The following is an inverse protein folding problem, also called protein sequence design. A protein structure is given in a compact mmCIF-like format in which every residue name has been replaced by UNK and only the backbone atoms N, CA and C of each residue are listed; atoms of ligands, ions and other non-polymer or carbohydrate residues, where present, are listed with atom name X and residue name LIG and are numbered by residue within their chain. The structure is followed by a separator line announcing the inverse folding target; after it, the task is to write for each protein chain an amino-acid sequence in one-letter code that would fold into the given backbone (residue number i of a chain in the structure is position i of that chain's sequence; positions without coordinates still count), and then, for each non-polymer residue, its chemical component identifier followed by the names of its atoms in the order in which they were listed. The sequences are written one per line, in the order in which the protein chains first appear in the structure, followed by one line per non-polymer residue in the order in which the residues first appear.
data_IF_045947400605
#
_entry.id   IF_045947400605
#
_cell.length_a   1.000
_cell.length_b   1.000
_cell.length_c   1.000
_cell.angle_alpha   90.00
_cell.angle_beta   90.00
_cell.angle_gamma   90.00
#
_symmetry.space_group_name_H-M   'P 1'
#
loop_
_entity.id
_entity.type
_entity.pdbx_description
1 polymer ?
#
# COMPACT_ATOMS: atom_id res chain seq x y z
N UNK A 1 -12.68 30.07 -60.48
CA UNK A 1 -13.56 28.81 -59.77
C UNK A 1 -12.99 28.03 -59.21
N UNK A 2 -12.93 27.56 -57.70
CA UNK A 2 -11.82 28.55 -56.56
C UNK A 2 -10.91 27.66 -55.96
N UNK A 3 -9.73 28.48 -55.50
CA UNK A 3 -8.74 27.82 -54.57
C UNK A 3 -9.52 28.06 -53.18
N UNK A 4 -9.62 26.81 -52.39
CA UNK A 4 -10.18 27.24 -51.07
C UNK A 4 -9.09 27.11 -50.10
N UNK A 5 -9.24 28.41 -49.36
CA UNK A 5 -8.49 28.97 -47.90
C UNK A 5 -8.84 28.01 -47.01
N UNK A 6 -6.92 27.78 -46.15
CA UNK A 6 -7.61 27.07 -44.94
C UNK A 6 -7.27 28.15 -43.80
N UNK A 7 -8.15 28.35 -43.09
CA UNK A 7 -8.41 29.77 -42.41
C UNK A 7 -7.67 28.74 -41.00
N UNK A 8 -6.58 29.25 -40.37
CA UNK A 8 -6.27 28.63 -39.28
C UNK A 8 -6.80 30.15 -38.09
N UNK A 9 -7.63 30.26 -37.10
CA UNK A 9 -7.79 30.44 -36.44
C UNK A 9 -7.65 30.56 -35.05
N UNK A 10 -6.03 31.85 -34.59
CA UNK A 10 -5.74 31.71 -33.72
C UNK A 10 -6.22 32.55 -32.57
N UNK A 11 -7.07 31.97 -31.90
CA UNK A 11 -7.60 32.60 -30.26
C UNK A 11 -6.71 33.54 -29.65
N UNK A 12 -6.39 34.72 -29.93
CA UNK A 12 -5.59 35.44 -29.15
C UNK A 12 -6.38 36.10 -28.05
N UNK A 13 -6.38 35.31 -26.74
CA UNK A 13 -7.04 36.35 -25.38
C UNK A 13 -6.09 37.32 -25.05
N UNK A 14 -7.08 38.14 -25.24
CA UNK A 14 -6.15 39.58 -25.05
C UNK A 14 -6.80 39.95 -23.74
N UNK A 15 -5.86 39.76 -22.48
CA UNK A 15 -6.81 40.32 -21.20
C UNK A 15 -5.87 41.58 -20.72
N UNK A 16 -6.81 42.69 -21.12
CA UNK A 16 -6.68 43.67 -20.16
C UNK A 16 -6.40 43.88 -18.73
N UNK A 17 -4.65 44.42 -18.75
CA UNK A 17 -4.77 44.43 -17.21
C UNK A 17 -4.55 45.80 -16.72
N UNK A 18 -5.90 45.61 -15.87
CA UNK A 18 -5.70 47.03 -15.34
C UNK A 18 -4.89 47.35 -14.22
N UNK A 19 -3.86 48.53 -14.40
CA UNK A 19 -3.19 49.41 -13.52
C UNK A 19 -3.77 49.68 -12.39
N UNK A 20 -3.64 48.50 -10.93
CA UNK A 20 -3.59 48.76 -10.03
C UNK A 20 -2.15 48.64 -9.07
N UNK A 21 -1.68 50.02 -8.58
CA UNK A 21 -0.78 50.10 -7.47
C UNK A 21 -0.30 49.01 -6.94
N UNK A 22 0.90 48.60 -7.36
CA UNK A 22 1.64 47.43 -6.34
C UNK A 22 2.54 48.19 -5.57
N UNK A 23 1.93 48.23 -4.13
CA UNK A 23 3.05 48.65 -2.90
C UNK A 23 3.78 47.49 -2.90
N UNK A 24 5.27 47.66 -3.18
CA UNK A 24 6.39 46.91 -2.25
C UNK A 24 5.91 46.15 -1.06
N UNK A 25 6.19 45.06 -1.47
CA UNK A 25 6.32 44.52 -0.14
C UNK A 25 7.44 44.15 0.20
N UNK A 26 8.07 44.85 0.95
CA UNK A 26 9.57 44.84 1.34
C UNK A 26 9.36 43.70 1.83
N UNK A 27 10.16 42.45 1.57
CA UNK A 27 10.63 41.56 1.58
C UNK A 27 11.63 41.75 3.07
N UNK A 28 11.28 41.70 4.28
CA UNK A 28 11.64 41.30 5.48
C UNK A 28 13.27 40.64 5.27
N UNK A 29 14.19 41.56 5.70
CA UNK A 29 15.71 40.83 5.37
C UNK A 29 15.12 39.38 6.06
N UNK A 30 15.41 37.79 5.61
CA UNK A 30 15.29 36.63 6.40
C UNK A 30 16.58 37.19 7.13
N UNK A 31 16.15 36.76 8.28
CA UNK A 31 17.17 37.18 9.33
C UNK A 31 18.86 36.21 9.09
N UNK A 32 19.88 36.70 8.84
CA UNK A 32 20.76 35.93 8.24
C UNK A 32 21.61 35.30 9.78
N UNK A 33 21.14 35.20 10.82
CA UNK A 33 21.99 35.17 12.29
C UNK A 33 22.00 33.45 12.02
N UNK A 34 21.09 32.68 11.41
CA UNK A 34 20.39 31.37 11.39
C UNK A 34 21.44 30.72 10.54
N UNK A 35 22.88 30.60 10.07
CA UNK A 35 23.65 30.18 9.60
C UNK A 35 24.46 29.52 11.02
N UNK A 36 23.88 28.17 11.25
CA UNK A 36 25.06 27.26 12.13
C UNK A 36 26.03 27.37 11.87
N UNK A 37 27.11 28.16 12.19
CA UNK A 37 28.27 27.40 12.55
C UNK A 37 28.65 25.80 12.34
N UNK A 38 29.26 25.63 11.16
CA UNK A 38 29.71 23.76 11.37
C UNK A 38 29.76 23.35 12.09
N UNK A 39 28.41 22.53 12.52
CA UNK A 39 28.15 21.87 13.11
C UNK A 39 29.54 21.01 14.01
N UNK A 40 30.22 21.47 15.30
CA UNK A 40 31.16 20.78 15.73
C UNK A 40 31.19 19.49 15.57
N UNK A 41 32.08 18.11 15.39
CA UNK A 41 31.62 16.98 15.25
C UNK A 41 31.52 16.64 16.82
N UNK A 42 32.04 17.19 18.04
CA UNK A 42 31.47 17.25 18.95
C UNK A 42 29.96 17.29 19.72
N UNK A 43 28.97 17.77 18.97
CA UNK A 43 27.69 18.27 18.83
C UNK A 43 27.06 17.15 18.94
N UNK A 44 26.37 16.81 19.84
CA UNK A 44 25.31 15.51 20.53
C UNK A 44 24.29 15.70 19.35
N UNK A 45 23.68 16.53 18.36
CA UNK A 45 22.81 16.33 17.33
C UNK A 45 23.71 16.56 16.19
N UNK A 46 24.43 16.59 15.57
CA UNK A 46 25.64 16.51 14.63
C UNK A 46 25.47 14.76 14.27
N UNK A 47 24.84 15.04 12.67
CA UNK A 47 24.06 13.71 12.39
C UNK A 47 25.08 12.35 12.72
N UNK A 48 24.71 11.48 13.82
CA UNK A 48 25.04 10.25 13.92
C UNK A 48 24.92 9.50 12.85
N UNK A 49 25.81 9.46 12.18
CA UNK A 49 26.37 8.43 10.94
C UNK A 49 25.90 7.20 11.55
N UNK A 50 25.36 6.25 10.88
CA UNK A 50 25.12 5.10 11.69
C UNK A 50 26.28 3.58 11.65
N UNK A 51 26.56 3.62 12.92
CA UNK A 51 27.49 3.45 13.68
C UNK A 51 27.64 1.93 13.05
N UNK A 52 28.84 1.34 11.79
CA UNK A 52 28.79 0.39 11.22
C UNK A 52 28.74 -0.83 12.52
N UNK A 53 28.23 -1.84 11.84
CA UNK A 53 28.11 -2.92 12.87
C UNK A 53 28.75 -3.57 13.36
N UNK A 54 29.86 -3.17 13.34
CA UNK A 54 31.41 -3.58 14.02
C UNK A 54 32.06 -3.07 15.12
N UNK A 55 31.30 -1.71 15.06
CA UNK A 55 31.67 -0.91 16.30
C UNK A 55 30.93 -1.42 17.80
N UNK A 56 31.27 -1.28 18.76
CA UNK A 56 30.59 -1.62 19.87
C UNK A 56 29.51 -0.84 20.28
N UNK A 57 28.28 -1.37 20.77
CA UNK A 57 27.52 -0.21 21.29
C UNK A 57 27.64 0.69 22.21
N UNK A 58 27.19 2.01 22.64
CA UNK A 58 27.26 2.53 23.33
C UNK A 58 27.37 1.89 24.90
N UNK A 59 27.41 1.99 26.04
CA UNK A 59 28.17 1.26 27.18
C UNK A 59 26.99 1.59 27.67
N UNK A 60 26.01 0.73 28.50
CA UNK A 60 24.79 0.54 29.74
C UNK A 60 24.87 1.79 30.31
N UNK A 61 25.71 2.40 30.78
CA UNK A 61 25.75 3.61 31.44
C UNK A 61 25.23 5.14 30.35
N UNK A 62 25.24 5.40 29.24
CA UNK A 62 25.35 6.11 28.50
C UNK A 62 23.93 6.52 28.06
N UNK A 63 23.41 7.89 28.43
CA UNK A 63 22.24 7.99 28.43
C UNK A 63 21.69 9.52 27.77
N UNK A 64 20.97 9.95 27.00
CA UNK A 64 20.42 10.78 26.07
C UNK A 64 19.27 11.47 27.05
N UNK A 65 19.12 12.45 27.38
CA UNK A 65 18.72 13.19 28.11
C UNK A 65 17.86 14.32 27.59
N UNK A 66 16.53 14.85 26.92
CA UNK A 66 16.17 16.11 26.25
C UNK A 66 15.31 16.82 27.49
N UNK A 67 15.72 18.08 27.93
CA UNK A 67 14.94 18.98 28.54
C UNK A 67 14.18 20.29 27.25
N UNK A 68 13.12 20.04 28.10
CA UNK A 68 12.77 20.94 27.17
C UNK A 68 12.71 22.46 27.45
N UNK A 69 12.71 23.34 26.42
CA UNK A 69 13.43 24.76 26.59
C UNK A 69 11.56 25.12 26.96
N UNK A 70 11.85 26.53 28.33
CA UNK A 70 11.17 27.40 28.58
C UNK A 70 9.67 27.94 27.61
N UNK A 71 10.50 28.41 26.33
CA UNK A 71 9.56 28.99 25.07
C UNK A 71 8.85 27.56 24.36
N UNK A 72 8.77 26.48 24.71
CA UNK A 72 8.50 25.22 24.04
C UNK A 72 8.79 25.00 22.25
N UNK A 73 9.59 25.77 22.07
CA UNK A 73 10.32 25.70 20.88
C UNK A 73 11.13 24.36 20.78
N UNK A 74 11.71 23.97 21.38
CA UNK A 74 13.07 22.79 21.24
C UNK A 74 13.29 22.68 22.46
N UNK A 75 14.49 21.62 22.25
CA UNK A 75 15.17 20.48 23.32
C UNK A 75 16.40 21.10 23.87
N UNK A 76 17.14 20.65 24.76
CA UNK A 76 18.09 20.92 24.94
C UNK A 76 18.77 19.13 25.19
N UNK A 77 20.11 18.86 25.05
CA UNK A 77 20.31 17.45 24.56
C UNK A 77 21.31 17.58 25.78
N UNK A 78 21.29 16.63 26.33
CA UNK A 78 22.43 15.94 27.21
C UNK A 78 23.00 14.80 27.05
N UNK A 79 23.84 14.30 26.08
CA UNK A 79 24.74 12.75 26.51
C UNK A 79 25.72 12.71 27.73
N UNK A 80 25.07 12.03 28.24
CA UNK A 80 25.70 11.90 30.18
C UNK A 80 26.15 10.13 29.66
N UNK A 81 27.80 9.71 30.45
CA UNK A 81 28.25 8.59 30.88
C UNK A 81 28.76 8.75 32.68
N UNK A 82 27.98 7.76 33.36
CA UNK A 82 28.09 7.86 34.77
C UNK A 82 28.34 9.29 35.28
N UNK A 83 26.75 9.89 34.87
CA UNK A 83 26.26 11.01 35.53
C UNK A 83 27.42 12.14 35.05
N UNK A 84 27.95 12.26 34.54
CA UNK A 84 29.06 13.07 33.88
C UNK A 84 28.20 13.07 32.06
N UNK A 85 28.53 14.69 31.67
CA UNK A 85 28.38 15.27 30.02
C UNK A 85 29.86 15.16 29.68
N UNK A 86 29.44 14.48 28.74
CA UNK A 86 30.56 13.41 27.70
C UNK A 86 30.62 14.70 26.63
N UNK A 87 29.97 15.54 26.19
CA UNK A 87 29.88 16.29 25.25
C UNK A 87 29.16 17.95 25.93
N UNK A 88 29.20 18.73 24.93
CA UNK A 88 28.18 20.09 25.18
C UNK A 88 27.17 19.85 25.16
N UNK A 89 26.17 20.71 25.90
CA UNK A 89 24.63 20.16 25.28
C UNK A 89 24.24 21.25 24.29
N UNK A 90 23.56 20.41 23.46
CA UNK A 90 23.08 21.13 21.65
C UNK A 90 21.60 21.46 22.21
N UNK A 91 20.90 22.18 20.96
CA UNK A 91 19.42 22.44 20.75
C UNK A 91 19.22 22.01 19.69
N UNK A 92 18.06 21.70 19.78
CA UNK A 92 17.14 20.89 18.54
C UNK A 92 15.87 21.50 18.55
N UNK A 93 15.20 21.93 17.42
CA UNK A 93 13.87 22.03 17.48
C UNK A 93 12.80 21.22 17.31
N UNK A 94 11.90 21.74 17.80
CA UNK A 94 10.81 20.31 18.06
C UNK A 94 10.46 19.30 16.75
N UNK A 95 10.73 19.95 15.72
CA UNK A 95 9.91 19.26 14.22
C UNK A 95 11.29 17.81 13.91
N UNK A 96 12.92 18.45 14.37
CA UNK A 96 14.35 17.72 14.37
C UNK A 96 14.28 16.73 15.56
N UNK A 97 12.91 16.85 16.84
CA UNK A 97 13.31 15.72 17.44
C UNK A 97 12.01 14.88 17.16
N UNK A 98 10.98 14.92 16.45
CA UNK A 98 9.67 14.59 15.82
C UNK A 98 10.31 13.46 14.86
N UNK A 99 11.08 14.34 14.36
CA UNK A 99 12.06 13.41 13.12
C UNK A 99 13.13 12.26 13.56
N UNK A 100 13.54 12.80 14.35
CA UNK A 100 14.60 11.80 15.17
C UNK A 100 14.08 10.38 16.14
N UNK A 101 12.81 11.01 16.77
CA UNK A 101 11.88 10.19 17.13
C UNK A 101 11.37 8.91 16.20
N UNK A 102 11.06 9.35 15.08
CA UNK A 102 9.78 8.81 14.25
C UNK A 102 11.44 7.91 13.85
N UNK A 103 12.50 8.31 13.05
CA UNK A 103 13.59 7.95 12.77
C UNK A 103 14.08 6.33 13.47
N UNK A 104 14.37 6.55 14.88
CA UNK A 104 14.18 5.49 15.89
C UNK A 104 13.42 4.75 16.00
N UNK A 105 12.16 5.06 16.08
CA UNK A 105 11.29 3.90 16.16
C UNK A 105 11.09 2.94 14.48
N UNK A 106 10.79 3.62 13.92
CA UNK A 106 10.87 2.84 12.32
C UNK A 106 12.34 2.05 12.58
N UNK A 107 13.71 1.97 13.07
CA UNK A 107 14.49 1.31 12.82
C UNK A 107 14.24 -0.08 13.15
N UNK A 108 13.54 0.51 15.34
CA UNK A 108 13.98 -0.48 16.20
C UNK A 108 12.41 -1.30 15.68
N UNK A 109 11.53 -1.20 15.18
CA UNK A 109 10.45 -1.80 14.69
C UNK A 109 11.26 -2.82 13.40
N UNK A 110 12.00 -2.48 12.50
CA UNK A 110 12.33 -3.40 11.69
C UNK A 110 13.26 -4.25 12.07
N UNK A 111 14.66 -3.66 12.88
CA UNK A 111 15.46 -4.34 14.14
C UNK A 111 14.33 -5.58 14.66
N UNK A 112 13.37 -5.51 14.72
CA UNK A 112 12.46 -6.49 15.93
C UNK A 112 12.21 -7.28 15.08
N UNK A 113 11.66 -6.94 13.71
CA UNK A 113 11.05 -7.56 13.04
C UNK A 113 11.97 -8.72 12.01
N UNK A 114 13.11 -7.90 11.97
CA UNK A 114 14.42 -9.03 11.53
C UNK A 114 14.47 -9.94 12.30
N UNK A 115 14.98 -9.88 13.25
CA UNK A 115 15.44 -10.84 14.32
C UNK A 115 14.08 -11.76 14.65
N UNK A 116 12.73 -11.23 14.65
CA UNK A 116 11.87 -12.35 14.46
C UNK A 116 11.46 -13.08 13.52
N UNK A 117 11.78 -12.67 12.21
CA UNK A 117 12.00 -13.08 10.89
C UNK A 117 13.19 -14.60 10.95
N UNK A 118 14.16 -14.16 11.66
CA UNK A 118 15.33 -15.23 11.50
C UNK A 118 15.22 -16.02 13.02
N UNK A 119 14.41 -15.87 13.74
CA UNK A 119 13.76 -16.94 14.87
C UNK A 119 12.94 -17.95 14.12
N UNK A 120 12.43 -17.65 13.01
CA UNK A 120 11.39 -18.43 12.72
C UNK A 120 11.92 -19.57 11.73
N UNK A 121 13.79 -18.86 11.09
CA UNK A 121 14.37 -19.63 10.20
C UNK A 121 15.72 -20.36 10.48
N UNK A 122 15.84 -20.84 12.23
CA UNK A 122 17.08 -21.06 12.11
C UNK A 122 16.59 -22.89 12.11
N UNK A 123 17.87 -23.63 12.28
CA UNK A 123 18.15 -24.86 11.97
C UNK A 123 17.74 -25.83 13.11
N UNK A 124 16.69 -26.29 13.57
CA UNK A 124 16.46 -26.79 14.67
C UNK A 124 16.88 -28.37 14.67
N UNK A 125 17.71 -28.73 14.84
CA UNK A 125 18.16 -30.35 15.33
C UNK A 125 17.01 -30.73 16.13
N UNK A 126 16.23 -31.43 15.93
CA UNK A 126 15.13 -32.17 16.69
C UNK A 126 13.86 -32.66 15.44
N UNK A 127 13.96 -34.41 15.81
CA UNK A 127 13.22 -34.99 14.80
C UNK A 127 11.80 -35.18 15.22
N UNK A 128 11.25 -33.84 14.51
CA UNK A 128 9.78 -34.04 14.42
C UNK A 128 9.45 -33.83 12.74
N UNK A 129 8.32 -34.86 12.63
CA UNK A 129 7.88 -34.73 11.27
C UNK A 129 7.71 -33.32 10.78
N UNK A 130 7.58 -32.81 9.52
CA UNK A 130 7.65 -32.06 8.82
C UNK A 130 6.41 -31.58 8.83
N UNK A 131 5.32 -30.32 9.12
CA UNK A 131 4.12 -30.19 8.32
C UNK A 131 3.96 -28.84 8.80
N UNK A 132 4.33 -28.14 7.60
CA UNK A 132 3.61 -26.99 7.23
C UNK A 132 4.80 -25.94 8.26
N UNK A 133 6.07 -25.48 8.33
CA UNK A 133 6.46 -24.30 8.26
C UNK A 133 5.33 -23.23 8.23
N UNK A 134 5.22 -22.67 9.91
CA UNK A 134 3.74 -21.80 9.43
C UNK A 134 4.09 -20.27 8.89
N UNK A 135 4.42 -20.15 8.30
CA UNK A 135 4.06 -18.68 8.00
C UNK A 135 2.89 -17.90 8.86
N UNK A 136 2.12 -19.00 10.00
CA UNK A 136 1.21 -18.25 11.13
C UNK A 136 2.40 -17.73 12.14
N UNK A 137 3.51 -17.88 12.12
CA UNK A 137 4.05 -17.04 13.36
C UNK A 137 4.53 -15.51 13.11
N UNK A 138 3.90 -14.94 11.96
CA UNK A 138 4.63 -13.54 11.56
C UNK A 138 3.46 -12.77 11.34
N UNK A 139 2.23 -13.28 11.47
CA UNK A 139 1.20 -12.26 11.72
C UNK A 139 0.13 -12.65 13.10
N UNK A 140 0.76 -11.51 14.13
CA UNK A 140 0.08 -12.35 15.52
C UNK A 140 -1.33 -11.64 14.79
N UNK A 141 -2.70 -11.55 15.80
CA UNK A 141 -3.65 -11.18 15.82
C UNK A 141 -3.37 -9.90 16.26
N UNK A 142 -4.34 -8.73 15.69
CA UNK A 142 -4.11 -7.44 15.93
C UNK A 142 -5.30 -7.15 16.87
N UNK A 143 -5.32 -6.66 18.10
CA UNK A 143 -6.53 -6.32 18.84
C UNK A 143 -6.56 -5.13 19.37
N UNK A 144 -7.32 -4.17 18.30
CA UNK A 144 -7.46 -2.77 18.61
C UNK A 144 -8.99 -2.45 19.89
N UNK A 145 -7.88 -2.03 20.77
CA UNK A 145 -8.89 -1.65 22.01
C UNK A 145 -9.40 -0.23 21.62
N UNK A 146 -10.27 -0.14 20.67
CA UNK A 146 -11.22 1.23 20.47
C UNK A 146 -12.21 0.47 20.65
N UNK A 147 -13.36 1.61 21.68
CA UNK A 147 -14.64 1.68 21.58
C UNK A 147 -15.66 1.67 20.17
N UNK A 148 -15.49 2.02 19.96
CA UNK A 148 -15.91 3.05 18.33
C UNK A 148 -15.65 1.69 17.44
N UNK A 149 -14.37 0.62 17.31
CA UNK A 149 -14.32 -0.29 16.46
C UNK A 149 -15.16 -1.31 16.89
N UNK A 150 -15.36 -1.55 18.19
CA UNK A 150 -16.08 -2.40 18.72
C UNK A 150 -17.71 -2.30 18.21
N UNK A 151 -17.94 -0.81 18.33
CA UNK A 151 -19.45 -1.02 17.66
C UNK A 151 -19.88 -1.29 16.79
N UNK A 152 -18.65 -0.64 15.80
CA UNK A 152 -18.62 -1.04 14.06
C UNK A 152 -18.48 -2.31 13.84
N UNK A 153 -17.40 -3.00 14.45
CA UNK A 153 -17.31 -4.15 13.99
C UNK A 153 -18.02 -5.68 14.91
N UNK A 154 -18.23 -4.96 15.70
CA UNK A 154 -18.71 -6.28 17.14
C UNK A 154 -17.72 -6.39 17.84
N UNK A 155 -16.33 -6.87 17.61
CA UNK A 155 -15.44 -7.54 18.39
C UNK A 155 -14.12 -6.58 17.73
N UNK A 156 -13.46 -6.27 18.50
CA UNK A 156 -11.69 -5.75 18.12
C UNK A 156 -10.98 -7.05 17.69
N UNK A 157 -11.87 -7.84 17.56
CA UNK A 157 -10.17 -8.82 16.98
C UNK A 157 -9.90 -9.12 15.58
N UNK A 158 -8.92 -8.90 15.22
CA UNK A 158 -8.38 -8.75 13.93
C UNK A 158 -7.76 -10.18 13.23
N UNK A 159 -8.22 -10.48 12.75
CA UNK A 159 -7.73 -12.42 12.16
C UNK A 159 -7.63 -11.87 10.57
N UNK A 160 -6.41 -11.83 10.58
CA UNK A 160 -5.99 -11.80 8.73
C UNK A 160 -4.60 -12.82 8.57
N UNK A 161 -5.10 -14.35 7.67
CA UNK A 161 -4.48 -15.01 7.22
C UNK A 161 -3.53 -14.91 6.14
N UNK A 162 -2.97 -14.41 5.36
CA UNK A 162 -2.56 -14.13 4.06
C UNK A 162 -1.36 -15.11 3.66
N UNK A 163 -1.41 -15.92 2.73
CA UNK A 163 -1.00 -17.33 2.29
C UNK A 163 -0.58 -16.56 0.65
N UNK A 164 0.75 -16.61 0.42
CA UNK A 164 1.49 -15.90 -0.68
C UNK A 164 2.51 -17.03 -1.23
N UNK A 165 2.02 -17.44 -2.43
CA UNK A 165 3.33 -17.71 -3.13
C UNK A 165 4.16 -16.34 -4.52
N UNK A 166 5.21 -16.35 -3.91
CA UNK A 166 5.52 -15.33 -5.00
C UNK A 166 7.12 -16.47 -6.13
N UNK A 167 7.02 -16.48 -6.71
CA UNK A 167 8.10 -16.99 -7.96
C UNK A 167 8.30 -15.94 -8.70
N UNK A 168 9.53 -15.46 -8.44
CA UNK A 168 10.78 -14.62 -9.54
C UNK A 168 12.07 -14.88 -9.88
N UNK A 169 11.65 -14.34 -11.52
CA UNK A 169 12.81 -14.97 -12.47
C UNK A 169 13.35 -14.08 -12.97
N UNK A 170 14.73 -13.48 -12.63
CA UNK A 170 15.13 -11.93 -12.72
C UNK A 170 16.70 -13.06 -13.69
N UNK A 171 16.49 -11.98 -15.13
CA UNK A 171 17.61 -13.00 -15.63
C UNK A 171 18.21 -11.48 -17.12
N UNK A 172 19.37 -11.58 -16.89
CA UNK A 172 20.33 -10.75 -17.65
C UNK A 172 20.60 -10.81 -19.22
N UNK A 173 20.04 -10.31 -20.16
CA UNK A 173 20.47 -10.85 -21.31
C UNK A 173 21.14 -9.71 -21.94
N UNK A 174 22.08 -9.67 -22.36
CA UNK A 174 23.59 -9.42 -23.41
C UNK A 174 23.56 -9.49 -24.85
N UNK A 175 23.44 -8.93 -25.31
CA UNK A 175 23.44 -9.74 -26.98
C UNK A 175 24.16 -8.52 -27.78
N UNK A 176 25.50 -9.14 -28.62
CA UNK A 176 25.93 -8.16 -29.59
C UNK A 176 25.82 -8.75 -31.19
N UNK A 177 25.12 -7.63 -31.48
CA UNK A 177 25.04 -8.07 -33.14
C UNK A 177 26.15 -7.29 -34.35
N UNK A 178 26.99 -8.36 -34.80
CA UNK A 178 28.12 -7.52 -35.08
C UNK A 178 27.50 -7.43 -36.83
N UNK A 179 26.64 -6.57 -37.14
CA UNK A 179 26.30 -6.26 -38.30
C UNK A 179 26.88 -5.00 -38.41
N UNK A 180 27.86 -4.39 -39.03
CA UNK A 180 28.28 -3.45 -39.53
C UNK A 180 27.51 -1.96 -40.42
N UNK A 181 26.21 -2.67 -40.69
CA UNK A 181 25.42 -1.60 -41.25
C UNK A 181 24.47 -0.59 -39.87
N UNK A 182 24.87 -1.64 -38.09
CA UNK A 182 24.20 -0.59 -37.53
C UNK A 182 25.33 -0.24 -36.59
N UNK A 183 25.40 0.91 -36.03
CA UNK A 183 25.89 1.87 -35.03
C UNK A 183 26.53 1.18 -33.87
N UNK A 184 27.65 1.27 -33.21
CA UNK A 184 28.33 0.34 -32.31
C UNK A 184 27.09 0.36 -30.90
N UNK A 185 26.42 1.42 -30.83
CA UNK A 185 25.41 1.71 -29.55
C UNK A 185 24.77 0.80 -30.16
N UNK A 186 24.33 0.64 -31.13
CA UNK A 186 23.03 -0.35 -31.63
C UNK A 186 23.60 -1.78 -31.22
N UNK A 187 24.28 -1.93 -32.00
CA UNK A 187 25.33 -3.31 -31.95
C UNK A 187 25.46 -4.24 -30.66
N UNK A 188 25.38 -3.28 -29.33
CA UNK A 188 24.80 -4.20 -28.05
C UNK A 188 23.68 -3.95 -27.59
N UNK A 189 22.66 -5.11 -27.16
CA UNK A 189 21.44 -4.65 -25.96
C UNK A 189 21.63 -5.99 -25.22
N UNK A 190 21.63 -4.95 -24.17
CA UNK A 190 21.56 -5.28 -22.36
C UNK A 190 19.86 -5.38 -22.14
N UNK A 191 18.92 -6.07 -22.31
CA UNK A 191 17.92 -6.52 -21.55
C UNK A 191 18.17 -6.99 -20.18
N UNK A 192 16.87 -6.21 -19.11
CA UNK A 192 16.77 -7.27 -18.09
C UNK A 192 15.29 -7.97 -18.12
N UNK A 193 15.27 -8.80 -18.41
CA UNK A 193 13.96 -9.85 -18.24
C UNK A 193 13.76 -10.46 -17.26
N UNK A 194 12.17 -10.09 -16.55
CA UNK A 194 11.86 -9.82 -14.94
C UNK A 194 10.38 -10.29 -15.04
N UNK A 195 10.56 -11.69 -14.82
CA UNK A 195 9.19 -12.39 -14.86
C UNK A 195 8.66 -12.94 -13.49
N UNK A 196 7.25 -12.62 -13.18
CA UNK A 196 6.57 -12.75 -11.42
C UNK A 196 5.33 -13.17 -12.13
N UNK A 197 5.61 -14.46 -11.15
CA UNK A 197 4.58 -14.97 -10.94
C UNK A 197 4.02 -15.06 -9.20
N UNK A 198 2.89 -14.62 -9.11
CA UNK A 198 2.38 -14.43 -7.64
C UNK A 198 0.90 -14.67 -7.41
N UNK A 199 1.06 -15.58 -6.35
CA UNK A 199 -0.23 -16.27 -6.24
C UNK A 199 -0.34 -15.82 -5.00
N UNK A 200 -1.33 -15.01 -4.51
CA UNK A 200 -2.13 -14.25 -3.22
C UNK A 200 -3.37 -15.03 -3.01
N UNK A 201 -3.65 -15.69 -1.76
CA UNK A 201 -4.78 -16.21 -0.91
C UNK A 201 -4.70 -15.04 0.21
N UNK A 202 -5.48 -14.24 0.54
CA UNK A 202 -5.72 -13.78 1.81
C UNK A 202 -7.16 -14.00 2.79
N UNK A 203 -7.36 -14.48 3.21
CA UNK A 203 -8.75 -14.57 4.24
C UNK A 203 -8.25 -13.91 5.53
N UNK A 204 -9.08 -12.79 5.47
CA UNK A 204 -9.32 -11.73 6.78
C UNK A 204 -10.71 -11.60 7.06
N UNK A 205 -11.02 -11.75 8.91
CA UNK A 205 -11.75 -11.72 9.59
C UNK A 205 -11.52 -10.70 10.29
N UNK A 206 -12.48 -9.55 10.51
CA UNK A 206 -12.34 -8.06 11.28
C UNK A 206 -13.27 -8.16 11.62
N UNK A 207 -13.27 -8.33 13.19
CA UNK A 207 -14.52 -8.18 14.22
C UNK A 207 -15.50 -9.83 13.85
N UNK A 208 -16.78 -9.83 14.27
CA UNK A 208 -17.70 -10.45 13.95
C UNK A 208 -18.20 -10.16 12.13
N UNK A 209 -18.42 -9.22 11.89
CA UNK A 209 -19.17 -8.20 10.93
C UNK A 209 -18.25 -8.30 9.57
N UNK A 210 -17.50 -7.99 9.63
CA UNK A 210 -16.50 -7.66 8.50
C UNK A 210 -15.74 -9.28 8.38
N UNK A 211 -15.95 -9.48 6.69
CA UNK A 211 -15.34 -10.60 6.32
C UNK A 211 -14.27 -10.50 4.60
N UNK A 212 -12.94 -10.63 4.57
CA UNK A 212 -12.51 -10.20 3.64
C UNK A 212 -11.71 -11.53 2.90
N UNK A 213 -11.83 -11.54 1.60
CA UNK A 213 -11.62 -12.62 0.56
C UNK A 213 -10.69 -12.06 -0.20
N UNK A 214 -9.60 -12.02 -0.45
CA UNK A 214 -8.67 -12.11 -1.94
C UNK A 214 -8.20 -13.07 -2.49
N UNK A 215 -8.31 -13.77 -3.60
CA UNK A 215 -7.66 -14.54 -4.18
C UNK A 215 -7.14 -14.19 -5.59
N UNK A 216 -6.29 -14.28 -6.16
CA UNK A 216 -5.20 -13.47 -6.78
C UNK A 216 -4.04 -13.80 -7.54
N UNK A 217 -3.98 -14.67 -8.98
CA UNK A 217 -2.74 -14.83 -9.22
C UNK A 217 -2.24 -14.12 -10.72
N UNK A 218 -1.07 -14.24 -11.43
CA UNK A 218 -1.24 -13.11 -11.86
C UNK A 218 -0.85 -14.04 -13.66
N UNK A 219 -0.63 -15.23 -13.26
CA UNK A 219 -1.00 -16.12 -14.61
C UNK A 219 -2.50 -16.80 -14.85
N UNK A 220 -3.45 -16.09 -14.49
CA UNK A 220 -4.76 -16.23 -14.83
C UNK A 220 -4.80 -16.12 -16.65
N UNK A 221 -5.13 -16.47 -16.93
CA UNK A 221 -5.84 -16.24 -18.90
C UNK A 221 -6.96 -15.50 -18.39
N UNK A 222 -7.55 -15.34 -17.18
CA UNK A 222 -9.27 -14.59 -17.40
C UNK A 222 -8.91 -13.44 -15.87
N UNK A 223 -9.42 -12.51 -16.22
CA UNK A 223 -9.57 -11.71 -15.26
C UNK A 223 -10.93 -11.45 -14.32
N UNK A 224 -11.36 -12.56 -14.56
CA UNK A 224 -12.92 -13.40 -13.51
C UNK A 224 -12.24 -13.84 -12.48
N UNK A 225 -10.75 -14.36 -12.77
CA UNK A 225 -10.82 -16.00 -11.88
C UNK A 225 -10.19 -14.82 -10.28
N UNK A 226 -9.53 -13.78 -10.91
CA UNK A 226 -9.59 -13.05 -9.78
C UNK A 226 -9.86 -12.19 -9.12
N UNK A 227 -10.75 -12.66 -7.79
CA UNK A 227 -11.47 -12.76 -7.36
C UNK A 227 -10.94 -11.75 -6.00
N UNK A 228 -11.79 -10.63 -5.21
CA UNK A 228 -11.93 -9.73 -4.36
C UNK A 228 -13.19 -9.09 -4.10
N UNK A 229 -13.37 -9.75 -2.48
CA UNK A 229 -14.63 -9.77 -2.02
C UNK A 229 -14.33 -9.12 -0.27
N UNK A 230 -14.97 -8.36 -0.22
CA UNK A 230 -15.22 -7.80 1.28
C UNK A 230 -17.02 -7.63 1.27
N UNK A 231 -17.28 -8.06 2.57
CA UNK A 231 -18.58 -8.53 3.05
C UNK A 231 -18.83 -8.52 4.40
N UNK A 232 -19.64 -6.99 4.63
CA UNK A 232 -19.94 -6.23 6.09
C UNK A 232 -21.38 -7.32 6.30
N UNK A 233 -21.72 -7.92 7.51
CA UNK A 233 -22.77 -8.48 7.93
C UNK A 233 -23.73 -8.05 8.85
N UNK A 234 -24.61 -7.21 9.23
CA UNK A 234 -25.23 -6.26 9.60
C UNK A 234 -25.83 -8.03 10.62
N UNK A 235 -26.31 -7.12 12.18
CA UNK A 235 -26.61 -8.20 13.08
C UNK A 235 -28.70 -8.62 12.54
N UNK A 236 -28.93 -9.19 13.33
CA UNK A 236 -30.74 -9.90 13.07
C UNK A 236 -31.58 -8.25 12.73
N UNK A 237 -31.52 -7.44 14.18
CA UNK A 237 -32.11 -6.64 14.36
C UNK A 237 -31.39 -5.17 13.22
N UNK A 238 -30.51 -5.20 12.49
CA UNK A 238 -29.70 -4.08 11.78
C UNK A 238 -30.50 -3.78 10.41
N UNK A 239 -31.45 -2.76 10.13
CA UNK A 239 -31.71 -2.67 8.82
C UNK A 239 -30.58 -2.41 7.77
N UNK A 240 -29.53 -2.73 7.18
CA UNK A 240 -28.59 -3.16 6.76
C UNK A 240 -28.55 -4.33 7.30
N UNK A 241 -28.55 -5.36 6.06
CA UNK A 241 -27.98 -6.96 6.16
C UNK A 241 -26.86 -7.27 5.95
N UNK A 242 -26.44 -6.68 4.47
CA UNK A 242 -25.64 -7.19 3.78
C UNK A 242 -24.58 -6.02 3.16
N UNK A 243 -23.48 -5.80 3.12
CA UNK A 243 -22.59 -4.70 2.29
C UNK A 243 -21.70 -5.84 1.11
N UNK A 244 -21.32 -5.87 0.33
CA UNK A 244 -20.80 -7.13 -0.49
C UNK A 244 -19.81 -6.10 -1.22
N UNK A 245 -18.71 -5.65 -1.39
CA UNK A 245 -17.87 -5.19 -2.36
C UNK A 245 -16.56 -6.25 -3.50
N UNK A 246 -16.87 -5.49 -4.89
CA UNK A 246 -15.47 -6.16 -5.38
C UNK A 246 -16.63 -7.22 -6.23
N UNK A 247 -15.76 -8.80 -6.58
CA UNK A 247 -16.86 -9.58 -6.93
C UNK A 247 -18.31 -9.85 -6.54
N UNK A 248 -19.29 -9.75 -6.79
CA UNK A 248 -20.34 -9.51 -6.57
C UNK A 248 -21.56 -10.33 -7.46
N UNK A 249 -22.67 -10.79 -7.05
CA UNK A 249 -23.83 -11.42 -7.56
C UNK A 249 -24.90 -11.56 -7.41
N UNK A 250 -25.87 -11.92 -8.29
CA UNK A 250 -27.22 -11.24 -8.23
C UNK A 250 -28.26 -12.14 -8.86
N UNK A 251 -28.29 -13.32 -8.38
CA UNK A 251 -28.98 -14.50 -8.50
C UNK A 251 -30.65 -13.81 -8.74
N UNK A 252 -31.20 -14.12 -9.90
CA UNK A 252 -32.85 -13.69 -9.71
C UNK A 252 -33.54 -14.92 -9.70
N UNK A 253 -34.80 -15.21 -8.95
CA UNK A 253 -35.13 -16.46 -9.20
C UNK A 253 -36.28 -16.48 -10.28
N UNK A 254 -36.49 -15.25 -10.89
CA UNK A 254 -37.60 -15.48 -12.17
C UNK A 254 -36.52 -15.53 -13.36
N UNK A 255 -37.68 -16.51 -14.57
CA UNK A 255 -37.48 -16.98 -15.79
C UNK A 255 -37.05 -16.21 -16.56
N UNK A 256 -37.58 -15.10 -16.37
CA UNK A 256 -37.64 -13.74 -17.79
C UNK A 256 -36.40 -12.76 -17.76
N UNK A 257 -35.59 -12.54 -16.35
CA UNK A 257 -34.93 -11.85 -15.91
C UNK A 257 -33.51 -12.28 -15.73
N UNK A 258 -32.63 -12.78 -16.14
CA UNK A 258 -31.39 -13.63 -15.52
C UNK A 258 -30.70 -12.48 -15.34
N UNK A 259 -30.56 -12.51 -14.07
CA UNK A 259 -29.67 -11.88 -12.82
C UNK A 259 -27.80 -12.36 -13.70
N UNK A 260 -27.54 -10.86 -13.82
CA UNK A 260 -25.66 -11.04 -13.74
C UNK A 260 -25.10 -11.87 -12.52
N UNK A 261 -24.11 -13.07 -13.27
CA UNK A 261 -23.11 -13.83 -12.55
C UNK A 261 -21.89 -13.05 -12.61
N UNK A 262 -20.85 -12.54 -11.76
CA UNK A 262 -19.38 -12.39 -11.13
C UNK A 262 -19.63 -10.88 -12.27
N UNK A 263 -20.13 -10.04 -11.34
CA UNK A 263 -20.36 -8.57 -11.49
C UNK A 263 -19.39 -8.39 -10.48
N UNK A 264 -18.40 -6.82 -10.73
CA UNK A 264 -17.41 -6.17 -10.21
C UNK A 264 -18.22 -4.57 -9.62
N UNK A 265 -18.28 -4.98 -8.58
CA UNK A 265 -19.35 -3.70 -7.99
C UNK A 265 -19.29 -3.59 -6.90
N UNK A 266 -20.63 -3.08 -5.98
CA UNK A 266 -20.94 -2.71 -5.01
C UNK A 266 -22.10 -3.16 -5.17
N UNK A 267 -22.51 -4.19 -3.70
CA UNK A 267 -24.22 -4.41 -3.38
C UNK A 267 -24.80 -4.79 -1.86
N UNK A 268 -26.13 -3.77 -1.71
CA UNK A 268 -25.99 -3.76 -0.57
C UNK A 268 -27.88 -3.97 -0.05
N UNK A 269 -27.69 -4.85 0.81
CA UNK A 269 -29.09 -5.46 1.25
C UNK A 269 -29.53 -4.80 2.23
N UNK A 270 -31.23 -4.77 2.03
CA UNK A 270 -31.63 -3.84 3.03
C UNK A 270 -33.05 -4.77 3.41
N UNK A 271 -33.35 -4.39 4.78
CA UNK A 271 -34.63 -5.17 4.85
C UNK A 271 -35.53 -4.62 6.06
N UNK A 272 -36.60 -4.20 6.14
CA UNK A 272 -37.78 -2.86 6.30
C UNK A 272 -38.80 -3.61 6.62
N UNK A 273 -38.78 -4.50 7.93
CA UNK A 273 -39.76 -5.42 8.29
C UNK A 273 -39.81 -6.63 7.22
N UNK A 274 -40.91 -6.88 6.56
CA UNK A 274 -41.02 -7.77 5.58
C UNK A 274 -40.59 -7.73 4.19
N UNK A 275 -40.17 -6.52 4.08
CA UNK A 275 -39.63 -5.88 2.65
C UNK A 275 -38.21 -6.41 2.76
N UNK A 276 -37.92 -7.13 1.51
CA UNK A 276 -36.52 -6.74 1.22
C UNK A 276 -35.96 -6.25 0.25
N UNK A 277 -34.68 -5.00 0.15
CA UNK A 277 -34.70 -4.58 -1.14
C UNK A 277 -32.74 -4.57 -1.27
N UNK A 278 -32.93 -4.95 -2.32
CA UNK A 278 -31.32 -5.36 -2.87
C UNK A 278 -31.18 -4.43 -4.03
N UNK A 279 -29.64 -3.43 -3.83
CA UNK A 279 -29.34 -2.26 -4.60
C UNK A 279 -28.25 -3.39 -5.06
N UNK A 280 -27.45 -2.58 -6.31
CA UNK A 280 -26.76 -3.05 -6.92
C UNK A 280 -26.16 -2.20 -8.12
N UNK A 281 -24.74 -1.75 -7.47
CA UNK A 281 -23.91 -0.91 -8.40
C UNK A 281 -23.10 -1.69 -9.34
N UNK A 282 -23.31 -1.92 -10.25
CA UNK A 282 -21.85 -3.23 -10.28
C UNK A 282 -21.76 -2.82 -11.99
N UNK A 283 -20.31 -3.31 -12.59
CA UNK A 283 -19.78 -3.57 -14.17
C UNK A 283 -19.58 -4.86 -14.22
N UNK A 284 -20.23 -5.54 -15.66
CA UNK A 284 -20.33 -6.83 -15.96
C UNK A 284 -18.34 -7.19 -16.05
N UNK A 285 -17.77 -8.14 -15.66
CA UNK A 285 -16.98 -9.13 -16.10
C UNK A 285 -16.96 -10.25 -17.33
N UNK A 286 -17.90 -10.39 -17.21
CA UNK A 286 -18.50 -12.14 -17.88
C UNK A 286 -18.53 -11.85 -19.16
N UNK A 287 -18.46 -12.03 -20.21
CA UNK A 287 -18.90 -12.26 -21.51
C UNK A 287 -20.25 -13.63 -20.83
N UNK A 288 -21.06 -13.69 -21.51
CA UNK A 288 -22.21 -14.61 -21.71
C UNK A 288 -21.86 -15.60 -22.97
N UNK A 289 -21.45 -17.00 -23.25
CA UNK A 289 -21.84 -17.19 -24.36
C UNK A 289 -22.74 -18.60 -24.31
N UNK A 290 -23.51 -18.36 -25.24
CA UNK A 290 -24.62 -18.76 -25.30
C UNK A 290 -24.61 -19.99 -26.48
N UNK A 291 -24.65 -21.40 -25.89
CA UNK A 291 -23.87 -22.44 -27.15
C UNK A 291 -25.46 -23.27 -27.62
N UNK A 292 -26.28 -22.86 -28.71
CA UNK A 292 -27.69 -23.94 -29.22
C UNK A 292 -27.05 -24.92 -29.93
N UNK A 293 -26.90 -26.20 -29.08
CA UNK A 293 -26.67 -27.41 -29.24
C UNK A 293 -27.91 -27.90 -29.76
N UNK A 294 -28.28 -28.02 -31.20
CA UNK A 294 -29.27 -28.67 -31.56
C UNK A 294 -28.94 -30.33 -31.81
N UNK A 295 -29.66 -31.38 -31.47
CA UNK A 295 -29.32 -32.65 -31.89
C UNK A 295 -28.82 -33.14 -33.32
N UNK A 296 -27.40 -33.25 -33.27
CA UNK A 296 -26.77 -33.96 -34.46
C UNK A 296 -25.54 -33.37 -35.02
N UNK A 297 -25.07 -32.21 -34.35
CA UNK A 297 -23.63 -31.30 -35.37
C UNK A 297 -23.54 -30.31 -34.87
N UNK A 298 -21.84 -30.15 -34.05
CA UNK A 298 -21.54 -29.19 -33.28
C UNK A 298 -21.63 -28.15 -34.58
N UNK A 299 -22.09 -26.75 -34.58
CA UNK A 299 -21.58 -25.39 -35.90
C UNK A 299 -21.93 -24.76 -34.85
N UNK A 300 -20.76 -23.51 -35.21
CA UNK A 300 -20.26 -22.14 -34.78
C UNK A 300 -21.12 -21.44 -34.32
N UNK A 301 -20.53 -20.89 -33.15
CA UNK A 301 -20.98 -19.78 -32.22
C UNK A 301 -21.51 -18.72 -32.60
N UNK A 302 -22.41 -17.75 -32.78
CA UNK A 302 -22.76 -16.63 -33.12
C UNK A 302 -22.45 -15.40 -32.10
N UNK A 303 -21.55 -15.11 -31.64
CA UNK A 303 -21.37 -13.86 -30.76
C UNK A 303 -22.24 -12.75 -30.41
N UNK A 304 -23.74 -12.85 -29.87
CA UNK A 304 -24.02 -11.69 -29.62
C UNK A 304 -23.33 -10.27 -28.70
N UNK A 305 -22.58 -9.59 -29.05
CA UNK A 305 -22.35 -9.12 -27.77
C UNK A 305 -23.55 -7.66 -27.50
N UNK A 306 -23.93 -7.89 -26.20
CA UNK A 306 -24.37 -7.66 -25.51
C UNK A 306 -24.23 -6.32 -24.84
#
# INVERSE_FOLDING_TARGET
MPLRSAVQSKVKVSCIITLGLLSCLEAQPSDTSRTRFRESPADATSRQTPLPPWLLPPPSSYEVIYELTPDGKGYWVYERIGGRNIRPPSYITREEYERLQTQRFTRQYLDRRSREAQLSGGPRRSNLPQTSQSLSALVPPINVNSELFKDIFGSGRVDIRPNINVLLDLSLRSNRMRNPALTIRQQRNTNLAFNQQIQLNVVGNIGEKLKMRLNWDTQTSFSFENQFKIEYQGYEDDIIKSIEAGNVGLPLGGALITGGQNLWGIKTRMQFGSVFVTALASQQRSKSQEIVVTAGGQRQERIKKA
#
